data_IF_125911743102
#
_entry.id   IF_125911743102
#
_cell.length_a   1.000
_cell.length_b   1.000
_cell.length_c   1.000
_cell.angle_alpha   90.00
_cell.angle_beta   90.00
_cell.angle_gamma   90.00
#
_symmetry.space_group_name_H-M   'P 1'
#
loop_
_entity.id
_entity.type
_entity.pdbx_description
1 polymer ?
#
# COMPACT_ATOMS: atom_id res chain seq x y z
N UNK A 1 14.58 4.74 7.37
CA UNK A 1 14.78 5.67 8.20
C UNK A 1 15.84 6.94 7.73
N UNK A 2 16.85 6.47 7.72
CA UNK A 2 18.14 6.95 7.07
C UNK A 2 17.78 7.59 5.77
N UNK A 3 17.65 7.21 4.91
CA UNK A 3 17.05 7.45 3.55
C UNK A 3 15.76 8.97 3.56
N UNK A 4 14.93 8.19 4.01
CA UNK A 4 13.89 9.31 3.88
C UNK A 4 14.45 10.55 5.16
N UNK A 5 15.07 10.35 6.16
CA UNK A 5 15.88 11.78 6.87
C UNK A 5 16.74 12.73 6.18
N UNK A 6 17.11 12.06 4.84
CA UNK A 6 18.24 12.63 3.85
C UNK A 6 17.36 12.29 2.79
N UNK A 7 16.23 13.21 3.02
CA UNK A 7 15.03 14.01 1.92
C UNK A 7 15.13 13.08 0.58
N UNK A 8 15.37 11.57 1.05
CA UNK A 8 14.75 10.69 -0.71
C UNK A 8 13.70 10.22 -0.25
N UNK A 9 13.13 9.96 -1.28
CA UNK A 9 11.72 9.22 -2.12
C UNK A 9 12.73 7.42 -1.50
N UNK A 10 11.56 6.81 -1.16
CA UNK A 10 12.23 5.57 -0.37
C UNK A 10 10.92 4.01 -0.84
N UNK A 11 11.62 3.36 -1.87
CA UNK A 11 10.66 1.86 -1.81
C UNK A 11 10.94 0.98 -1.05
N UNK A 12 10.20 0.80 0.09
CA UNK A 12 10.69 -0.44 1.16
C UNK A 12 9.71 -1.63 0.70
N UNK A 13 10.88 -2.59 1.13
CA UNK A 13 10.08 -4.10 0.41
C UNK A 13 9.11 -4.52 1.66
N UNK A 14 7.99 -5.14 1.15
CA UNK A 14 7.51 -5.82 2.22
C UNK A 14 7.99 -6.76 3.22
N UNK A 15 7.33 -7.45 4.52
CA UNK A 15 6.23 -6.15 5.00
C UNK A 15 6.96 -4.97 5.53
N UNK A 16 6.83 -4.07 5.09
CA UNK A 16 7.07 -2.75 6.10
C UNK A 16 7.57 -2.40 7.63
N UNK A 17 7.16 -3.57 8.40
CA UNK A 17 8.16 -3.40 10.02
C UNK A 17 7.68 -4.67 10.34
N UNK A 18 8.08 -5.44 11.57
CA UNK A 18 8.00 -6.35 12.36
C UNK A 18 6.57 -6.26 12.94
N UNK A 19 6.41 -4.82 13.24
CA UNK A 19 4.71 -4.30 14.14
C UNK A 19 4.23 -3.42 13.79
N UNK A 20 3.10 -3.00 14.26
CA UNK A 20 2.45 -1.54 13.82
C UNK A 20 3.03 -0.48 14.69
N UNK A 21 4.00 -0.49 15.81
CA UNK A 21 4.48 0.88 16.65
C UNK A 21 5.39 1.12 15.77
N UNK A 22 6.32 0.01 14.96
CA UNK A 22 7.36 0.22 14.09
C UNK A 22 7.11 0.87 12.97
N UNK A 23 6.05 0.39 12.36
CA UNK A 23 4.94 0.59 11.09
C UNK A 23 4.89 2.34 10.98
N UNK A 24 4.11 2.58 12.17
CA UNK A 24 4.10 3.94 12.49
C UNK A 24 5.06 5.12 12.67
N UNK A 25 6.26 4.90 13.16
CA UNK A 25 7.64 5.52 13.61
C UNK A 25 8.17 5.54 11.94
N UNK A 26 8.22 4.96 10.81
CA UNK A 26 8.49 4.52 9.45
C UNK A 26 7.63 6.00 8.31
N UNK A 27 6.16 5.45 9.14
CA UNK A 27 4.87 6.65 8.39
C UNK A 27 5.34 7.96 8.95
N UNK A 28 6.10 7.75 10.36
CA UNK A 28 6.12 9.99 10.96
C UNK A 28 7.47 10.42 10.23
N UNK A 29 8.51 9.36 9.78
CA UNK A 29 9.63 9.65 9.59
C UNK A 29 9.45 10.25 7.87
N UNK A 30 8.47 9.71 7.31
CA UNK A 30 8.23 9.88 5.79
C UNK A 30 6.94 11.27 5.79
N UNK A 31 6.57 11.70 6.98
CA UNK A 31 5.64 12.50 7.05
C UNK A 31 6.42 14.31 7.15
N UNK A 32 7.35 13.60 7.56
CA UNK A 32 8.66 14.57 8.58
C UNK A 32 9.51 14.86 7.16
N UNK A 33 9.80 13.66 6.00
CA UNK A 33 10.61 14.10 5.47
C UNK A 33 9.89 14.98 4.00
N UNK A 34 8.93 14.84 3.79
CA UNK A 34 7.98 15.17 3.17
C UNK A 34 8.17 14.46 1.56
N UNK A 35 8.69 13.68 1.46
CA UNK A 35 8.82 12.47 0.52
C UNK A 35 8.26 11.35 0.55
N UNK A 36 8.03 10.41 -0.98
CA UNK A 36 7.22 9.64 -1.10
C UNK A 36 7.83 8.30 -0.28
N UNK A 37 6.85 7.89 0.02
CA UNK A 37 7.39 6.41 0.66
C UNK A 37 6.46 5.61 0.28
N UNK A 38 6.75 3.98 -0.85
CA UNK A 38 5.73 3.24 -1.32
C UNK A 38 6.32 1.77 -0.70
N UNK A 39 5.48 0.73 -0.20
CA UNK A 39 5.73 -0.55 -0.29
C UNK A 39 4.87 -1.56 -1.78
N UNK A 40 5.88 -2.03 -2.43
CA UNK A 40 5.77 -2.31 -3.48
C UNK A 40 4.49 -3.63 -3.38
N UNK A 41 3.51 -3.07 -3.49
CA UNK A 41 1.93 -4.28 -3.49
C UNK A 41 1.56 -4.33 -5.32
N UNK A 42 2.61 -4.70 -5.95
CA UNK A 42 2.59 -4.50 -7.72
C UNK A 42 1.31 -5.44 -7.90
N UNK A 43 0.46 -6.22 -7.38
CA UNK A 43 -0.55 -6.74 -8.06
C UNK A 43 -2.01 -5.43 -8.14
N UNK A 44 -1.17 -4.25 -7.41
CA UNK A 44 -2.92 -3.31 -7.07
C UNK A 44 -2.48 -2.58 -8.07
N UNK A 45 -1.42 -2.45 -9.35
CA UNK A 45 -1.35 -1.65 -10.15
C UNK A 45 -1.21 -2.73 -11.69
N UNK A 46 -2.00 -4.03 -11.53
CA UNK A 46 -2.23 -5.29 -12.60
C UNK A 46 -3.51 -4.15 -13.12
N UNK A 47 -3.73 -4.44 -14.80
CA UNK A 47 -5.21 -3.70 -15.21
C UNK A 47 -6.21 -4.25 -14.76
N UNK A 48 -6.52 -5.71 -14.09
CA UNK A 48 -7.54 -6.12 -13.64
C UNK A 48 -7.88 -5.34 -12.60
N UNK A 49 -7.51 -5.20 -11.41
CA UNK A 49 -7.15 -4.93 -10.62
C UNK A 49 -7.46 -3.21 -10.31
N UNK A 50 -6.84 -2.21 -11.34
CA UNK A 50 -7.46 -1.27 -11.68
C UNK A 50 -8.72 -1.13 -11.68
N UNK A 51 -9.01 -2.05 -12.83
CA UNK A 51 -10.41 -1.62 -13.57
C UNK A 51 -11.90 -2.20 -12.85
N UNK A 52 -11.57 -3.07 -11.99
CA UNK A 52 -12.24 -3.42 -10.80
C UNK A 52 -12.31 -2.26 -9.79
N UNK A 53 -11.32 -2.09 -9.30
CA UNK A 53 -11.09 -0.33 -8.53
C UNK A 53 -12.13 0.92 -9.04
N UNK A 54 -11.71 1.17 -10.11
CA UNK A 54 -12.62 2.02 -10.93
C UNK A 54 -14.04 1.93 -11.21
N UNK A 55 -14.44 0.80 -11.21
CA UNK A 55 -15.86 0.43 -11.56
C UNK A 55 -16.68 0.33 -9.74
N UNK A 56 -16.01 -0.05 -8.85
CA UNK A 56 -15.92 0.28 -7.09
C UNK A 56 -16.28 1.65 -7.24
N UNK A 57 -15.72 2.47 -7.85
CA UNK A 57 -15.25 3.93 -7.21
C UNK A 57 -16.62 4.91 -8.33
N UNK A 58 -17.19 4.15 -9.51
CA UNK A 58 -17.83 4.42 -9.83
C UNK A 58 -19.07 4.55 -9.26
N UNK A 59 -19.27 3.16 -7.99
CA UNK A 59 -20.98 2.80 -8.44
C UNK A 59 -21.52 1.78 -8.41
N UNK A 60 -21.32 1.40 -10.37
CA UNK A 60 -21.55 0.49 -11.38
C UNK A 60 -21.65 -0.97 -10.62
N UNK A 61 -21.09 -1.26 -9.53
CA UNK A 61 -21.53 -2.68 -8.74
C UNK A 61 -22.71 -2.47 -7.43
N UNK A 62 -23.45 -1.15 -7.48
CA UNK A 62 -23.98 -1.06 -6.30
C UNK A 62 -23.26 -0.98 -4.68
N UNK A 63 -23.82 -1.23 -3.54
CA UNK A 63 -23.61 -1.66 -2.28
C UNK A 63 -22.78 -2.90 -2.37
N UNK A 64 -21.59 -3.35 -2.49
CA UNK A 64 -20.69 -4.62 -2.01
C UNK A 64 -21.58 -5.29 -0.68
N UNK A 65 -21.64 -6.23 -0.32
CA UNK A 65 -22.01 -6.84 0.77
C UNK A 65 -20.90 -7.68 1.29
N UNK A 66 -20.19 -8.38 0.32
CA UNK A 66 -19.11 -9.51 0.86
C UNK A 66 -17.54 -9.15 0.21
N UNK A 67 -16.56 -9.16 0.35
CA UNK A 67 -15.43 -9.47 0.02
C UNK A 67 -15.04 -11.03 0.85
N UNK A 68 -14.21 -11.51 -0.22
CA UNK A 68 -13.89 -12.91 0.10
C UNK A 68 -12.14 -12.56 -0.04
N UNK A 69 -11.73 -13.36 0.41
CA UNK A 69 -9.71 -12.63 0.17
C UNK A 69 -9.08 -13.69 0.37
N UNK A 70 -8.27 -14.97 -0.29
CA UNK A 70 -7.67 -16.05 -0.73
C UNK A 70 -6.50 -15.08 -0.13
N UNK A 71 -5.70 -15.70 0.99
CA UNK A 71 -4.50 -15.47 1.34
C UNK A 71 -3.26 -15.98 0.83
N UNK A 72 -3.30 -16.99 0.53
CA UNK A 72 -2.11 -17.33 -0.37
C UNK A 72 -1.40 -16.79 -1.76
N UNK A 73 -2.71 -16.12 -2.05
CA UNK A 73 -2.40 -14.78 -3.04
C UNK A 73 -1.86 -13.80 -2.91
N UNK A 74 -1.37 -14.02 -1.47
CA UNK A 74 -0.54 -12.08 -1.02
C UNK A 74 0.84 -12.72 -1.22
N UNK A 75 1.03 -13.87 -1.78
CA UNK A 75 2.68 -14.56 -1.67
C UNK A 75 3.36 -14.28 -2.71
N UNK A 76 2.31 -14.20 -4.12
CA UNK A 76 2.80 -13.94 -5.64
C UNK A 76 2.58 -12.81 -5.83
#
# INVERSE_FOLDING_TARGET
MKALQAGKHVLLEKPMALNAEAAKEIVRAERKAGKVLMIPHTMRWEPHALQVKEQLDKGDWGTWFTKKINPEAAYY
#
